data_IF_472953546849
#
_entry.id   IF_472953546849
#
_cell.length_a   1.000
_cell.length_b   1.000
_cell.length_c   1.000
_cell.angle_alpha   90.00
_cell.angle_beta   90.00
_cell.angle_gamma   90.00
#
_symmetry.space_group_name_H-M   'P 1'
#
loop_
_entity.id
_entity.type
_entity.pdbx_description
1 polymer ?
#
# COMPACT_ATOMS: atom_id res chain seq x y z
N UNK A 1 18.90 -19.54 -44.33
CA UNK A 1 17.93 -19.68 -43.70
C UNK A 1 17.37 -20.09 -42.50
N UNK A 2 17.42 -19.58 -40.91
CA UNK A 2 17.38 -20.05 -40.01
C UNK A 2 15.34 -19.55 -39.57
N UNK A 3 14.95 -20.35 -39.36
CA UNK A 3 13.40 -20.22 -38.77
C UNK A 3 13.71 -20.14 -36.95
N UNK A 4 13.42 -19.22 -36.73
CA UNK A 4 13.44 -19.02 -35.09
C UNK A 4 11.76 -19.02 -35.04
N UNK A 5 11.47 -19.89 -35.03
CA UNK A 5 10.42 -20.77 -34.27
C UNK A 5 9.98 -20.44 -33.03
N UNK A 6 9.74 -19.07 -32.24
CA UNK A 6 9.19 -18.80 -31.07
C UNK A 6 8.48 -19.50 -31.39
N UNK A 7 8.60 -20.74 -30.25
CA UNK A 7 6.96 -21.68 -30.04
C UNK A 7 6.85 -21.37 -28.63
N UNK A 8 5.61 -20.81 -28.28
CA UNK A 8 5.44 -20.61 -26.58
C UNK A 8 4.26 -21.96 -26.63
N UNK A 9 4.82 -22.68 -25.86
CA UNK A 9 3.90 -24.07 -25.79
C UNK A 9 2.85 -23.27 -25.25
N UNK A 10 1.90 -24.11 -25.81
CA UNK A 10 0.34 -23.71 -25.71
C UNK A 10 -0.32 -24.18 -24.14
N UNK A 11 0.08 -24.75 -23.10
CA UNK A 11 0.30 -25.42 -22.01
C UNK A 11 0.36 -23.58 -21.33
N UNK A 12 1.09 -23.18 -21.09
CA UNK A 12 1.98 -21.78 -21.03
C UNK A 12 1.05 -21.16 -21.00
N UNK A 13 0.27 -20.72 -22.22
CA UNK A 13 -0.77 -19.88 -22.68
C UNK A 13 -2.20 -20.03 -22.11
N UNK A 14 -2.47 -21.18 -22.15
CA UNK A 14 -3.58 -22.09 -21.05
C UNK A 14 -3.69 -21.12 -19.93
N UNK A 15 -2.17 -21.78 -19.05
CA UNK A 15 -1.95 -21.49 -17.78
C UNK A 15 -2.16 -20.06 -17.17
N UNK A 16 -1.47 -18.87 -18.41
CA UNK A 16 -1.63 -17.50 -18.11
C UNK A 16 -3.27 -16.91 -18.22
N UNK A 17 -3.89 -17.82 -18.77
CA UNK A 17 -5.06 -17.14 -18.99
C UNK A 17 -6.19 -17.84 -18.51
N UNK A 18 -6.11 -18.90 -17.63
CA UNK A 18 -6.85 -19.17 -16.33
C UNK A 18 -6.06 -18.67 -14.88
N UNK A 19 -5.02 -18.06 -14.84
CA UNK A 19 -5.04 -17.41 -13.70
C UNK A 19 -5.30 -16.04 -13.62
N UNK A 20 -5.02 -15.44 -14.80
CA UNK A 20 -6.10 -14.22 -15.08
C UNK A 20 -7.35 -14.02 -14.53
N UNK A 21 -7.93 -15.23 -15.43
CA UNK A 21 -10.24 -14.89 -14.85
C UNK A 21 -9.56 -15.37 -13.18
N UNK A 22 -8.78 -15.90 -12.83
CA UNK A 22 -8.84 -16.24 -11.07
C UNK A 22 -8.48 -15.44 -10.36
N UNK A 23 -7.82 -13.96 -11.19
CA UNK A 23 -7.22 -12.74 -10.14
C UNK A 23 -8.51 -12.26 -10.37
N UNK A 24 -8.95 -11.84 -11.68
CA UNK A 24 -10.12 -11.18 -12.27
C UNK A 24 -11.47 -11.37 -11.05
N UNK A 25 -11.35 -12.64 -11.10
CA UNK A 25 -12.78 -13.24 -10.11
C UNK A 25 -12.28 -12.62 -8.79
N UNK A 26 -11.18 -12.89 -8.38
CA UNK A 26 -10.57 -11.93 -6.77
C UNK A 26 -10.91 -10.83 -6.67
N UNK A 27 -10.35 -9.84 -7.86
CA UNK A 27 -10.68 -8.66 -7.96
C UNK A 27 -11.86 -8.38 -8.14
N UNK A 28 -12.80 -8.80 -8.03
CA UNK A 28 -14.22 -8.77 -8.24
C UNK A 28 -14.73 -8.85 -6.70
N UNK A 29 -14.06 -9.78 -6.18
CA UNK A 29 -14.64 -10.19 -4.54
C UNK A 29 -14.28 -9.25 -3.50
N UNK A 30 -13.27 -8.70 -3.79
CA UNK A 30 -12.80 -7.64 -2.80
C UNK A 30 -13.54 -6.37 -3.03
N UNK A 31 -13.57 -5.78 -4.46
CA UNK A 31 -14.30 -4.58 -4.88
C UNK A 31 -16.06 -5.36 -4.08
N UNK A 32 -16.42 -6.32 -3.91
CA UNK A 32 -17.40 -6.35 -3.49
C UNK A 32 -17.52 -6.34 -2.00
N UNK A 33 -16.40 -6.63 -1.20
CA UNK A 33 -15.92 -6.38 0.11
C UNK A 33 -16.53 -4.93 0.70
N UNK A 34 -15.41 -4.34 -0.56
CA UNK A 34 -15.06 -3.20 -0.52
C UNK A 34 -16.46 -1.77 -0.41
N UNK A 35 -17.22 -2.46 -1.79
CA UNK A 35 -18.85 -1.80 -1.32
C UNK A 35 -19.57 -1.81 -0.35
N UNK A 36 -19.55 -3.12 0.20
CA UNK A 36 -20.38 -3.41 1.54
C UNK A 36 -19.68 -2.84 3.04
N UNK A 37 -18.73 -2.52 3.11
CA UNK A 37 -17.67 -1.50 3.54
C UNK A 37 -18.22 -0.03 3.23
N UNK A 38 -18.39 0.50 2.16
CA UNK A 38 -18.66 2.19 1.79
C UNK A 38 -20.25 2.00 2.40
N UNK A 39 -20.58 1.25 2.48
CA UNK A 39 -22.48 1.13 2.35
C UNK A 39 -22.73 1.54 3.87
N UNK A 40 -21.72 0.48 5.04
CA UNK A 40 -21.79 0.81 6.43
C UNK A 40 -21.14 2.04 6.44
N UNK A 41 -20.44 2.51 6.22
CA UNK A 41 -19.33 3.96 6.16
C UNK A 41 -19.78 5.24 5.60
N UNK A 42 -20.84 5.66 6.20
CA UNK A 42 -21.25 7.05 5.36
C UNK A 42 -19.96 8.00 4.44
N UNK A 43 -19.23 8.00 5.24
CA UNK A 43 -18.41 9.23 4.28
C UNK A 43 -16.59 8.39 3.77
N UNK A 44 -17.11 7.66 4.12
CA UNK A 44 -15.52 6.61 3.30
C UNK A 44 -15.76 5.79 2.65
N UNK A 45 -15.10 6.09 1.22
CA UNK A 45 -15.41 5.05 0.03
C UNK A 45 -13.43 4.77 -0.38
N UNK A 46 -14.30 3.09 0.13
CA UNK A 46 -12.60 2.39 -0.56
C UNK A 46 -12.70 1.98 -1.81
N UNK A 47 -11.56 1.66 -2.11
CA UNK A 47 -11.21 1.53 -3.53
C UNK A 47 -10.20 0.76 -3.87
N UNK A 48 -10.28 -0.68 -4.53
CA UNK A 48 -9.03 -1.51 -4.86
C UNK A 48 -8.87 -1.16 -6.20
N UNK A 49 -7.51 -1.55 -6.52
CA UNK A 49 -7.32 -1.89 -8.09
C UNK A 49 -6.73 -2.48 -8.34
N UNK A 50 -6.52 -3.62 -9.23
CA UNK A 50 -6.22 -4.81 -9.35
C UNK A 50 -5.56 -5.00 -10.98
N UNK A 51 -4.53 -5.44 -11.22
CA UNK A 51 -3.82 -6.36 -12.60
C UNK A 51 -2.79 -7.01 -12.63
N UNK A 52 -2.70 -7.25 -14.00
CA UNK A 52 -1.19 -8.53 -14.50
C UNK A 52 -0.58 -7.06 -15.19
N UNK A 53 0.66 -7.52 -14.72
CA UNK A 53 2.04 -6.10 -15.38
C UNK A 53 3.17 -6.85 -15.68
N UNK A 54 3.34 -6.99 -17.03
CA UNK A 54 4.03 -7.70 -17.48
C UNK A 54 5.29 -6.97 -17.75
N UNK A 55 6.97 -6.90 -16.88
CA UNK A 55 8.25 -6.48 -16.89
C UNK A 55 8.96 -7.72 -17.28
N UNK A 56 10.36 -6.81 -17.27
CA UNK A 56 11.54 -7.67 -18.05
C UNK A 56 12.03 -7.26 -16.31
N UNK A 57 12.81 -8.66 -16.06
CA UNK A 57 13.92 -8.83 -15.10
C UNK A 57 15.47 -8.01 -15.84
N UNK A 58 16.22 -8.36 -15.03
CA UNK A 58 17.44 -8.02 -15.13
C UNK A 58 18.44 -8.94 -16.06
N UNK A 59 17.81 -10.16 -16.12
CA UNK A 59 18.16 -11.26 -16.73
C UNK A 59 17.60 -11.28 -18.40
N UNK A 60 16.80 -10.30 -18.39
CA UNK A 60 16.15 -10.05 -19.97
C UNK A 60 14.96 -10.95 -20.19
N UNK A 61 14.49 -11.59 -19.13
CA UNK A 61 13.28 -12.70 -18.78
C UNK A 61 11.80 -11.69 -18.84
N UNK A 62 11.12 -12.12 -19.77
CA UNK A 62 10.04 -11.30 -19.36
C UNK A 62 9.12 -12.18 -17.80
N UNK A 63 9.10 -11.36 -17.21
CA UNK A 63 7.78 -11.95 -16.18
C UNK A 63 6.43 -11.20 -15.69
N UNK A 64 5.74 -11.96 -15.26
CA UNK A 64 4.29 -11.10 -14.91
C UNK A 64 3.94 -11.69 -13.66
N UNK A 65 4.03 -9.88 -13.43
CA UNK A 65 3.54 -9.42 -11.80
C UNK A 65 2.03 -9.76 -11.63
N UNK A 66 1.52 -9.94 -10.61
CA UNK A 66 0.27 -9.09 -9.94
C UNK A 66 0.24 -7.87 -9.64
N UNK A 67 -0.21 -7.44 -10.04
CA UNK A 67 -0.14 -6.08 -8.76
C UNK A 67 -1.63 -5.76 -8.18
N UNK A 68 -1.68 -5.52 -6.76
CA UNK A 68 -3.03 -4.77 -5.97
C UNK A 68 -3.24 -4.13 -5.37
N UNK A 69 -3.74 -2.93 -5.31
CA UNK A 69 -3.84 -1.02 -4.76
C UNK A 69 -5.23 -1.39 -4.01
N UNK A 70 -4.69 -0.77 -2.52
CA UNK A 70 -6.20 -0.62 -1.47
C UNK A 70 -5.90 1.13 -1.70
N UNK A 71 -6.68 1.79 -1.75
CA UNK A 71 -6.72 2.91 -1.10
C UNK A 71 -8.23 3.36 -0.45
N UNK A 72 -8.43 4.35 -0.13
CA UNK A 72 -9.56 5.03 0.52
C UNK A 72 -9.73 6.40 0.20
N UNK A 73 -10.94 7.17 -0.14
CA UNK A 73 -11.36 8.69 0.04
C UNK A 73 -12.48 8.93 1.15
N UNK A 74 -12.18 9.84 2.09
CA UNK A 74 -13.19 10.70 2.42
C UNK A 74 -13.53 11.44 2.42
N UNK A 75 -15.26 12.10 2.70
CA UNK A 75 -15.91 12.93 1.78
C UNK A 75 -15.32 14.35 2.62
N UNK A 76 -15.66 15.17 1.81
CA UNK A 76 -15.04 16.50 2.14
C UNK A 76 -16.08 17.10 3.16
N UNK A 77 -15.10 17.59 4.52
CA UNK A 77 -16.43 18.78 5.68
C UNK A 77 -16.28 17.14 6.41
N UNK A 78 -16.51 16.38 6.13
CA UNK A 78 -16.23 15.17 7.35
C UNK A 78 -15.23 15.21 8.53
N UNK A 79 -15.66 14.82 9.58
CA UNK A 79 -14.73 14.97 11.03
C UNK A 79 -13.94 13.98 10.88
N UNK A 80 -12.50 15.26 11.84
CA UNK A 80 -11.31 13.70 12.27
C UNK A 80 -11.64 12.21 12.85
N UNK A 81 -12.89 11.79 13.04
CA UNK A 81 -13.14 10.10 13.44
C UNK A 81 -12.61 9.46 12.40
N UNK A 82 -12.63 9.91 10.94
CA UNK A 82 -12.75 8.79 10.11
C UNK A 82 -11.18 9.01 9.14
N UNK A 83 -10.54 10.13 9.15
CA UNK A 83 -9.49 10.23 8.52
C UNK A 83 -8.37 10.30 9.77
N UNK A 84 -6.98 11.04 9.08
CA UNK A 84 -6.32 11.80 10.05
C UNK A 84 -6.01 12.80 10.44
N UNK A 85 -6.45 13.21 11.95
CA UNK A 85 -6.73 14.78 12.25
C UNK A 85 -5.28 15.23 11.81
N UNK A 86 -5.45 17.23 12.21
CA UNK A 86 -4.34 17.60 12.00
C UNK A 86 -2.98 17.13 12.81
N UNK A 87 -1.92 17.13 12.63
CA UNK A 87 -1.08 16.55 12.98
C UNK A 87 -0.63 14.84 13.76
N UNK A 88 -2.28 14.38 13.05
CA UNK A 88 -2.06 12.86 13.63
C UNK A 88 -1.59 12.05 12.99
N UNK A 89 -0.68 10.70 13.19
CA UNK A 89 -0.17 10.12 12.33
C UNK A 89 -0.54 8.33 12.94
N UNK A 90 -0.90 8.53 14.14
CA UNK A 90 -1.50 6.79 14.99
C UNK A 90 -2.14 6.28 13.09
N UNK A 91 -1.80 5.23 13.05
CA UNK A 91 -2.60 4.48 11.72
C UNK A 91 -4.13 4.22 12.50
N UNK A 92 -4.21 3.32 13.87
CA UNK A 92 -5.30 2.98 14.00
C UNK A 92 -5.98 3.82 14.70
N UNK A 93 -5.82 4.91 14.91
CA UNK A 93 -6.60 6.05 15.35
C UNK A 93 -7.70 6.89 14.16
N UNK A 94 -7.16 6.21 12.61
CA UNK A 94 -7.90 6.71 11.47
C UNK A 94 -9.15 5.69 11.37
N UNK A 95 -10.42 5.70 11.59
CA UNK A 95 -11.51 4.65 11.29
C UNK A 95 -10.97 4.76 9.64
N UNK A 96 -10.77 5.36 8.66
CA UNK A 96 -11.15 4.95 7.31
C UNK A 96 -9.82 4.36 7.07
N UNK A 97 -8.76 4.58 7.28
CA UNK A 97 -6.96 3.69 7.31
C UNK A 97 -7.61 1.83 7.91
N UNK A 98 -8.20 2.36 8.87
CA UNK A 98 -8.64 0.53 9.65
C UNK A 98 -9.46 0.05 8.85
N UNK A 99 -10.75 0.58 8.16
CA UNK A 99 -11.34 -0.16 7.42
C UNK A 99 -10.96 -0.37 5.99
N UNK A 100 -10.25 0.33 5.63
CA UNK A 100 -9.20 -0.21 4.19
C UNK A 100 -8.36 -1.34 5.00
N UNK A 101 -7.79 -1.42 5.96
CA UNK A 101 -6.65 -2.32 6.39
C UNK A 101 -7.24 -3.48 6.82
N UNK A 102 -8.55 -3.29 7.14
CA UNK A 102 -9.38 -4.56 7.48
C UNK A 102 -9.90 -5.28 6.00
N UNK A 103 -10.36 -4.92 4.99
CA UNK A 103 -11.02 -5.39 3.70
C UNK A 103 -9.16 -5.86 3.39
N UNK A 104 -7.98 -5.38 2.95
CA UNK A 104 -6.45 -5.30 3.20
C UNK A 104 -6.60 -7.17 3.38
N UNK A 105 -6.93 -6.82 4.64
CA UNK A 105 -6.57 -8.12 5.66
C UNK A 105 -7.30 -9.67 5.13
N UNK A 106 -8.46 -9.27 5.26
CA UNK A 106 -9.58 -10.52 4.64
C UNK A 106 -9.54 -10.59 3.28
N UNK A 107 -8.92 -9.82 2.61
CA UNK A 107 -8.50 -10.27 0.88
C UNK A 107 -6.64 -11.08 1.02
N UNK A 108 -6.28 -10.49 2.04
CA UNK A 108 -5.01 -11.50 1.93
C UNK A 108 -5.05 -13.02 2.32
N UNK A 109 -6.18 -13.26 3.72
CA UNK A 109 -6.25 -14.09 4.12
C UNK A 109 -6.94 -15.17 3.18
N UNK A 110 -7.88 -14.34 2.63
CA UNK A 110 -8.96 -15.08 1.85
C UNK A 110 -8.38 -15.53 0.52
N UNK A 111 -7.99 -14.96 -0.22
CA UNK A 111 -7.54 -15.07 -1.59
C UNK A 111 -5.91 -15.20 -1.99
N UNK A 112 -5.47 -14.33 -1.01
CA UNK A 112 -3.51 -14.23 -1.29
C UNK A 112 -2.61 -15.61 -0.60
N UNK A 113 -3.27 -15.70 0.60
CA UNK A 113 -3.07 -16.91 1.85
C UNK A 113 -1.44 -18.16 0.47
N UNK A 114 -2.45 -18.89 -0.85
CA UNK A 114 -1.89 -19.39 -1.77
C UNK A 114 -0.67 -18.98 -2.42
N UNK A 115 -0.57 -17.88 -3.03
CA UNK A 115 0.18 -17.14 -3.43
C UNK A 115 1.54 -16.26 -2.55
N UNK A 116 1.31 -16.71 -1.20
CA UNK A 116 2.56 -16.66 0.01
C UNK A 116 3.16 -17.74 0.15
N UNK A 117 4.03 -17.87 -0.31
CA UNK A 117 5.08 -18.97 -0.47
C UNK A 117 6.94 -18.74 -0.05
N UNK A 118 7.04 -19.34 0.92
CA UNK A 118 8.19 -19.12 1.48
C UNK A 118 9.72 -18.89 0.01
N UNK A 119 9.77 -18.00 0.02
CA UNK A 119 10.95 -17.49 -1.39
C UNK A 119 10.28 -16.46 -2.36
N UNK A 120 9.06 -16.23 -2.45
CA UNK A 120 8.31 -15.82 -3.36
C UNK A 120 8.51 -14.22 -2.61
N UNK A 121 9.00 -13.09 -3.55
CA UNK A 121 9.37 -11.50 -3.69
C UNK A 121 7.82 -11.05 -3.98
N UNK A 122 7.72 -10.18 -2.79
CA UNK A 122 6.92 -9.05 -2.52
C UNK A 122 7.50 -7.64 -2.44
N UNK A 123 7.19 -6.85 -3.18
CA UNK A 123 7.51 -5.31 -3.41
C UNK A 123 6.12 -4.80 -2.52
N UNK A 124 6.14 -4.26 -1.37
CA UNK A 124 5.10 -3.59 -1.20
C UNK A 124 5.53 -1.75 -1.40
N UNK A 125 4.41 -1.45 -1.90
CA UNK A 125 4.80 0.42 -2.09
C UNK A 125 3.45 0.79 -0.93
N UNK A 126 4.12 1.93 -0.28
CA UNK A 126 3.05 2.59 0.70
C UNK A 126 3.07 3.91 0.88
N UNK A 127 2.18 4.47 0.61
CA UNK A 127 2.15 5.96 0.28
C UNK A 127 1.41 6.52 1.88
N UNK A 128 2.06 7.46 2.20
CA UNK A 128 1.24 7.93 2.97
C UNK A 128 1.20 9.35 2.50
N UNK A 129 -0.03 10.14 2.68
CA UNK A 129 -0.31 11.64 2.34
C UNK A 129 -0.68 12.50 3.60
N UNK A 130 -0.01 13.84 3.14
CA UNK A 130 -0.34 14.90 4.28
C UNK A 130 -0.49 16.45 3.39
N UNK A 131 -1.63 16.42 3.98
CA UNK A 131 -2.36 18.20 3.49
C UNK A 131 -1.35 19.72 3.78
N UNK A 132 -1.31 20.67 3.50
CA UNK A 132 -0.46 21.92 3.39
C UNK A 132 -0.85 22.71 5.08
N UNK A 133 -1.43 21.82 6.44
CA UNK A 133 -1.71 22.73 7.21
C UNK A 133 -0.42 22.36 7.66
N UNK A 134 0.26 23.78 8.25
CA UNK A 134 1.32 24.59 9.12
C UNK A 134 1.48 23.47 10.57
N UNK A 135 2.67 22.69 10.81
CA UNK A 135 3.12 22.52 12.11
C UNK A 135 3.42 23.49 12.43
N UNK A 136 2.87 24.18 13.94
CA UNK A 136 2.87 24.80 14.67
C UNK A 136 4.15 24.44 15.49
N UNK A 137 5.47 24.59 15.59
CA UNK A 137 6.44 24.23 16.27
C UNK A 137 6.87 22.98 16.39
N UNK A 138 6.52 22.04 17.02
CA UNK A 138 7.21 20.67 17.21
C UNK A 138 6.31 19.82 17.83
N UNK A 139 5.53 18.71 16.92
CA UNK A 139 4.60 17.79 17.35
C UNK A 139 5.71 16.57 18.34
N UNK A 140 5.41 16.43 19.52
CA UNK A 140 6.19 15.29 20.23
C UNK A 140 6.25 13.77 19.64
N UNK A 141 6.91 13.31 19.22
CA UNK A 141 6.94 11.89 18.94
C UNK A 141 7.55 10.79 19.91
N UNK A 142 6.65 9.73 20.03
CA UNK A 142 7.34 8.95 21.06
C UNK A 142 7.87 7.37 21.03
N UNK A 143 8.23 7.60 19.71
CA UNK A 143 8.67 6.36 18.93
C UNK A 143 8.19 5.30 18.67
N UNK A 144 6.56 5.21 18.67
CA UNK A 144 5.51 4.06 18.93
C UNK A 144 5.93 3.02 17.67
N UNK A 145 6.53 3.73 16.24
CA UNK A 145 7.06 2.88 15.33
C UNK A 145 8.31 3.16 15.16
N UNK A 146 9.25 3.25 15.87
CA UNK A 146 10.61 2.99 15.87
C UNK A 146 11.37 4.48 15.76
N UNK A 147 12.62 4.63 15.87
CA UNK A 147 13.15 5.69 15.52
C UNK A 147 13.79 5.67 14.33
N UNK A 148 14.31 6.65 13.26
CA UNK A 148 14.25 6.99 11.84
C UNK A 148 15.21 7.90 11.15
N UNK A 149 16.97 7.68 11.47
CA UNK A 149 17.47 8.44 10.74
C UNK A 149 18.21 8.22 9.28
N UNK A 150 18.03 9.52 8.62
CA UNK A 150 18.37 9.15 6.96
C UNK A 150 17.79 7.93 6.34
N UNK A 151 16.38 7.58 6.92
CA UNK A 151 15.69 6.56 5.70
C UNK A 151 15.07 7.11 4.59
N UNK A 152 15.70 5.67 3.87
CA UNK A 152 14.89 6.54 2.65
C UNK A 152 13.51 6.62 2.28
N UNK A 153 12.71 7.23 1.46
CA UNK A 153 11.46 7.69 0.89
C UNK A 153 12.14 7.81 -0.40
N UNK A 154 10.26 7.80 -1.13
CA UNK A 154 10.39 8.56 -2.47
C UNK A 154 9.27 9.59 -2.31
N UNK A 155 9.51 10.95 -2.51
CA UNK A 155 9.11 11.85 -3.01
C UNK A 155 9.01 12.38 -3.89
N UNK A 156 7.63 12.69 -4.71
CA UNK A 156 7.63 13.44 -5.88
C UNK A 156 8.54 12.56 -6.93
N UNK A 157 8.46 11.09 -6.67
CA UNK A 157 9.73 10.11 -7.63
C UNK A 157 10.74 9.76 -7.42
N UNK A 158 11.54 10.79 -6.77
CA UNK A 158 12.60 10.89 -6.34
C UNK A 158 13.42 10.83 -5.14
N UNK A 159 14.10 9.78 -5.47
CA UNK A 159 14.96 9.23 -3.88
C UNK A 159 15.53 9.86 -2.92
N UNK A 160 14.74 10.51 -1.48
CA UNK A 160 15.22 11.15 -0.19
C UNK A 160 15.27 10.61 1.01
N UNK A 161 15.66 11.35 1.44
CA UNK A 161 15.96 10.92 3.04
C UNK A 161 15.48 11.77 4.23
N UNK A 162 14.76 10.77 5.46
CA UNK A 162 13.64 11.14 6.09
C UNK A 162 14.41 10.92 7.32
N UNK A 163 14.17 12.01 8.44
CA UNK A 163 14.60 11.70 10.14
C UNK A 163 13.31 11.91 10.94
N UNK A 164 13.26 11.20 12.03
CA UNK A 164 12.17 11.53 12.80
C UNK A 164 12.35 10.45 13.75
N UNK A 165 13.24 10.66 15.31
CA UNK A 165 13.23 10.80 16.25
C UNK A 165 12.43 11.12 17.48
N UNK A 166 12.47 10.09 18.42
CA UNK A 166 12.13 10.99 20.02
C UNK A 166 12.42 12.63 19.94
N UNK A 167 13.90 12.44 19.96
CA UNK A 167 14.53 13.89 20.04
C UNK A 167 14.21 14.99 19.16
N UNK A 168 14.01 14.65 17.83
CA UNK A 168 13.70 15.78 16.74
C UNK A 168 12.16 15.85 16.15
N UNK A 169 11.03 14.79 16.98
CA UNK A 169 9.79 15.14 17.16
C UNK A 169 9.73 15.16 15.51
N UNK A 170 8.10 15.82 15.32
CA UNK A 170 7.54 16.11 13.90
C UNK A 170 7.57 17.14 13.66
N UNK A 171 8.18 17.78 12.60
CA UNK A 171 8.49 19.07 12.52
C UNK A 171 7.82 19.40 11.28
N UNK A 172 7.57 18.76 10.39
CA UNK A 172 7.31 18.92 8.83
C UNK A 172 6.15 18.07 8.03
N UNK A 173 5.45 18.02 7.49
CA UNK A 173 4.49 17.43 6.88
C UNK A 173 4.56 16.08 5.59
N UNK A 174 5.91 15.74 5.65
CA UNK A 174 6.63 15.13 5.05
C UNK A 174 6.95 13.73 6.12
N UNK A 175 7.32 14.30 7.35
CA UNK A 175 7.26 13.05 8.08
C UNK A 175 6.72 12.58 8.73
N UNK A 176 4.86 13.73 8.46
CA UNK A 176 3.75 12.70 9.16
C UNK A 176 3.28 11.98 8.07
N UNK A 177 3.59 12.49 6.73
CA UNK A 177 3.12 11.11 5.93
C UNK A 177 3.99 9.79 6.13
N UNK A 178 5.00 9.97 5.92
CA UNK A 178 6.33 9.06 6.14
C UNK A 178 5.64 8.03 7.60
N UNK A 179 5.53 8.28 8.32
CA UNK A 179 5.12 8.34 9.69
C UNK A 179 3.54 7.14 9.53
N UNK A 180 2.95 7.69 8.41
CA UNK A 180 1.31 7.20 8.17
C UNK A 180 2.06 6.21 7.78
N UNK A 181 2.89 6.47 6.79
CA UNK A 181 3.27 5.33 5.96
C UNK A 181 3.91 3.90 6.42
N UNK A 182 4.63 3.90 7.36
CA UNK A 182 5.38 3.24 8.72
C UNK A 182 4.20 2.72 9.03
N UNK A 183 3.07 3.49 10.44
CA UNK A 183 2.23 2.57 10.82
C UNK A 183 1.47 2.09 10.14
N UNK A 184 1.48 1.53 8.32
CA UNK A 184 0.70 0.63 7.68
C UNK A 184 1.38 -0.83 7.74
N UNK A 185 3.21 -0.44 7.38
CA UNK A 185 3.52 -1.73 7.59
C UNK A 185 3.74 -2.41 9.13
N UNK A 186 3.90 -1.64 10.57
CA UNK A 186 3.61 -2.18 11.22
C UNK A 186 2.43 -3.05 11.61
N UNK A 187 1.16 -1.75 10.94
CA UNK A 187 0.34 -2.67 10.83
C UNK A 187 0.02 -4.12 10.18
N UNK A 188 0.94 -4.06 8.97
CA UNK A 188 0.53 -5.53 8.35
C UNK A 188 1.55 -6.59 8.74
N UNK A 189 2.73 -6.13 9.46
CA UNK A 189 3.61 -7.29 10.12
C UNK A 189 2.73 -7.70 11.13
N UNK A 190 2.04 -6.88 12.31
CA UNK A 190 1.43 -7.82 13.44
C UNK A 190 0.11 -8.34 13.15
N UNK A 191 -0.77 -8.23 12.27
CA UNK A 191 -1.80 -8.58 12.00
C UNK A 191 -2.05 -9.12 10.34
N UNK A 192 -0.92 -9.75 10.11
CA UNK A 192 -1.05 -10.35 8.48
C UNK A 192 0.27 -11.52 8.34
N UNK A 193 0.23 -12.44 9.55
CA UNK A 193 1.37 -12.97 9.75
C UNK A 193 2.85 -14.04 8.50
N UNK A 194 1.47 -13.49 7.19
CA UNK A 194 1.81 -14.47 6.29
C UNK A 194 3.16 -13.82 5.39
N UNK A 195 2.96 -12.25 5.90
CA UNK A 195 3.85 -11.11 5.24
C UNK A 195 5.52 -11.26 6.28
N UNK A 196 5.87 -11.86 7.47
CA UNK A 196 6.72 -12.44 8.33
C UNK A 196 7.71 -13.66 7.12
N UNK A 197 6.57 -14.07 6.92
CA UNK A 197 7.74 -15.64 5.62
C UNK A 197 7.64 -15.32 4.38
N UNK A 198 7.41 -14.07 3.62
CA UNK A 198 7.86 -13.45 2.39
C UNK A 198 9.29 -12.70 2.63
N UNK A 199 9.51 -12.87 1.32
CA UNK A 199 10.81 -11.91 1.22
C UNK A 199 10.07 -10.57 0.53
N UNK A 200 9.51 -9.80 1.77
CA UNK A 200 9.11 -8.58 1.32
C UNK A 200 9.87 -7.35 1.49
N UNK A 201 9.70 -6.72 0.34
CA UNK A 201 10.89 -5.43 0.15
C UNK A 201 9.75 -3.90 0.30
N UNK A 202 9.91 -3.33 1.27
CA UNK A 202 8.82 -2.72 1.71
C UNK A 202 9.62 -0.77 1.62
N UNK A 203 8.37 -0.04 0.38
CA UNK A 203 8.99 0.96 -0.20
C UNK A 203 8.21 2.46 0.59
N UNK A 204 8.55 3.46 0.99
CA UNK A 204 7.84 4.58 1.44
C UNK A 204 7.72 5.69 0.35
N UNK A 205 6.64 5.51 0.09
CA UNK A 205 6.06 7.25 -0.89
C UNK A 205 5.79 7.94 0.22
N UNK A 206 6.17 9.22 -0.24
CA UNK A 206 5.36 10.91 0.37
C UNK A 206 4.88 11.25 -0.37
N UNK A 207 3.79 11.72 0.03
CA UNK A 207 2.61 12.81 -0.71
C UNK A 207 2.34 14.00 0.01
N UNK A 208 2.81 15.10 0.06
CA UNK A 208 2.53 16.47 0.44
C UNK A 208 1.54 17.34 -0.33
N UNK A 209 0.30 17.47 -0.25
CA UNK A 209 0.04 18.18 -1.29
C UNK A 209 0.05 20.05 -1.22
N UNK A 210 -0.35 20.58 -2.01
CA UNK A 210 -0.41 22.20 -1.69
C UNK A 210 -1.71 22.85 -1.00
N UNK A 211 -3.18 21.77 -0.70
CA UNK A 211 -4.27 21.65 -0.24
C UNK A 211 -4.22 21.96 1.13
N UNK A 212 -4.95 22.38 1.79
CA UNK A 212 -5.36 22.11 3.04
C UNK A 212 -6.90 20.99 3.00
N UNK A 213 -7.04 19.87 4.37
CA UNK A 213 -8.09 19.27 4.25
C UNK A 213 -7.99 17.89 4.33
N UNK A 214 -9.27 17.57 4.86
CA UNK A 214 -8.76 15.74 5.44
C UNK A 214 -8.62 15.00 4.77
N UNK A 215 -9.48 15.31 3.63
CA UNK A 215 -9.07 14.35 1.87
C UNK A 215 -7.64 14.12 1.60
N UNK A 216 -6.72 15.22 2.27
CA UNK A 216 -5.64 14.50 1.90
C UNK A 216 -4.81 14.39 2.62
N UNK A 217 -5.04 13.75 3.99
CA UNK A 217 -4.69 12.82 4.69
C UNK A 217 -4.81 11.37 4.74
N UNK A 218 -4.37 10.67 4.41
CA UNK A 218 -4.74 9.25 3.78
C UNK A 218 -3.25 8.75 3.97
N UNK A 219 -3.62 7.17 3.48
CA UNK A 219 -2.32 6.34 2.82
C UNK A 219 -2.88 5.18 1.85
N UNK A 220 -2.20 4.88 0.98
CA UNK A 220 -2.39 3.58 0.20
C UNK A 220 -1.47 2.95 0.78
N UNK A 221 -1.91 1.77 -0.25
CA UNK A 221 -0.61 0.46 -0.05
C UNK A 221 -1.18 -0.39 -1.47
N UNK A 222 -0.06 -0.43 -2.13
CA UNK A 222 0.10 -1.49 -3.24
C UNK A 222 0.86 -2.72 -3.03
N UNK A 223 0.71 -3.71 -3.75
CA UNK A 223 1.41 -4.36 -3.50
C UNK A 223 2.02 -5.46 -5.11
N UNK A 224 2.69 -6.07 -5.05
CA UNK A 224 3.38 -6.35 -6.24
C UNK A 224 3.95 -8.34 -6.04
N UNK A 225 3.32 -8.77 -6.31
CA UNK A 225 3.70 -10.44 -6.42
C UNK A 225 4.33 -10.61 -7.75
N UNK A 226 5.52 -10.30 -7.29
CA UNK A 226 6.73 -10.70 -8.44
C UNK A 226 6.88 -11.95 -8.87
N UNK A 227 6.65 -12.36 -9.91
CA UNK A 227 7.00 -13.98 -10.94
C UNK A 227 5.82 -14.55 -10.13
N UNK A 228 4.57 -14.04 -10.35
CA UNK A 228 3.55 -14.38 -9.44
C UNK A 228 2.43 -16.12 -10.39
N UNK A 229 3.32 -16.42 -11.33
CA UNK A 229 2.79 -17.14 -12.43
C UNK A 229 3.73 -18.25 -12.83
#
# INVERSE_FOLDING_TARGET
>A
MKSDDNFIPLNLVQQSNMDEIKLQEIKENIMSMAKQQNTISDHTKISVDAGIVSEIDADGKKIMNYNINFSYEVEQGFSAKEDFGPGKYITTKSGAAMSMLAIMKTAFEKYFAQYVHAGKKLRVKITGMADASPINGKITYDGCYGEYTNEPVYKDNDLSNITVTKESGVTQNDQLAFLRAVGVKDYILKNIPAFSEMNSDYNYYIEVTKEKGSEYRRISVAFTFVDAF
#
